data_IF_903216282658
#
_entry.id   IF_903216282658
#
_cell.length_a   1.000
_cell.length_b   1.000
_cell.length_c   1.000
_cell.angle_alpha   90.00
_cell.angle_beta   90.00
_cell.angle_gamma   90.00
#
_symmetry.space_group_name_H-M   'P 1'
#
loop_
_entity.id
_entity.type
_entity.pdbx_description
1 polymer ?
#
# COMPACT_ATOMS: atom_id res chain seq x y z
N UNK A 1 -21.94 4.46 12.20
CA UNK A 1 -21.52 2.73 11.60
C UNK A 1 -19.73 2.95 11.85
N UNK A 2 -19.50 1.43 11.63
CA UNK A 2 -17.99 1.94 12.14
C UNK A 2 -17.25 2.04 10.44
N UNK A 3 -16.01 2.30 10.61
CA UNK A 3 -15.06 3.27 9.48
C UNK A 3 -15.29 1.72 8.45
N UNK A 4 -15.18 0.72 8.86
CA UNK A 4 -14.77 -0.16 8.13
C UNK A 4 -16.40 -0.68 7.20
N UNK A 5 -17.34 -0.51 7.62
CA UNK A 5 -18.51 -0.26 6.69
C UNK A 5 -18.84 0.89 5.83
N UNK A 6 -18.35 1.96 6.01
CA UNK A 6 -18.19 2.47 5.30
C UNK A 6 -16.87 2.81 3.68
N UNK A 7 -15.67 2.42 4.32
CA UNK A 7 -15.10 1.85 3.61
C UNK A 7 -15.59 0.33 2.57
N UNK A 8 -15.90 -0.42 3.12
CA UNK A 8 -16.95 -1.19 2.04
C UNK A 8 -17.44 -0.91 0.83
N UNK A 9 -18.26 0.21 1.52
CA UNK A 9 -19.44 0.97 0.22
C UNK A 9 -18.37 2.02 -0.81
N UNK A 10 -16.99 2.39 -0.32
CA UNK A 10 -16.32 3.24 -1.24
C UNK A 10 -16.04 2.95 -2.10
N UNK A 11 -15.97 3.00 -3.32
CA UNK A 11 -15.09 2.56 -5.08
C UNK A 11 -14.07 2.90 -4.69
N UNK A 12 -13.17 3.53 -4.17
CA UNK A 12 -12.17 4.37 -4.03
C UNK A 12 -10.85 2.89 -3.07
N UNK A 13 -11.73 2.43 -2.15
CA UNK A 13 -10.80 1.82 -1.43
C UNK A 13 -11.56 -0.02 -2.07
N UNK A 14 -9.44 -0.13 -2.49
CA UNK A 14 -9.48 -1.38 -3.18
C UNK A 14 -10.29 -2.78 -2.00
N UNK A 15 -11.16 -3.56 -2.63
CA UNK A 15 -11.70 -4.49 -2.10
C UNK A 15 -10.98 -5.34 -1.77
N UNK A 16 -9.56 -5.44 -1.95
CA UNK A 16 -8.58 -6.34 -1.83
C UNK A 16 -8.14 -6.15 -0.42
N UNK A 17 -8.36 -5.36 0.33
CA UNK A 17 -7.87 -4.88 1.34
C UNK A 17 -8.26 -5.56 2.59
N UNK A 18 -9.96 -6.04 2.10
CA UNK A 18 -10.50 -7.02 2.80
C UNK A 18 -9.90 -8.73 3.02
N UNK A 19 -9.31 -8.74 1.72
CA UNK A 19 -8.70 -10.31 1.62
C UNK A 19 -8.44 -11.00 2.72
N UNK A 20 -8.69 -12.01 3.30
CA UNK A 20 -7.78 -13.04 3.87
C UNK A 20 -6.48 -13.88 3.62
N UNK A 21 -5.72 -14.55 4.48
CA UNK A 21 -4.75 -15.21 3.76
C UNK A 21 -4.77 -16.19 2.52
N UNK A 22 -6.09 -16.71 2.39
CA UNK A 22 -6.61 -18.07 1.84
C UNK A 22 -7.41 -17.07 0.45
N UNK A 23 -7.68 -16.11 0.55
CA UNK A 23 -8.33 -14.95 -0.97
C UNK A 23 -6.81 -14.72 -1.30
N UNK A 24 -6.21 -13.76 -0.92
CA UNK A 24 -4.65 -13.88 -1.30
C UNK A 24 -3.76 -14.55 -2.18
N UNK A 25 -3.70 -15.98 -1.15
CA UNK A 25 -3.27 -17.43 -1.64
C UNK A 25 -3.37 -17.66 -3.10
N UNK A 26 -5.29 -17.71 -2.86
CA UNK A 26 -5.68 -17.78 -4.26
C UNK A 26 -5.85 -17.11 -5.29
N UNK A 27 -5.30 -15.46 -4.61
CA UNK A 27 -5.24 -14.87 -5.90
C UNK A 27 -3.68 -14.91 -6.43
N UNK A 28 -2.67 -15.37 -5.49
CA UNK A 28 -1.44 -15.38 -5.96
C UNK A 28 -1.35 -16.67 -6.92
N UNK A 29 -2.10 -17.76 -7.22
CA UNK A 29 -2.00 -19.28 -7.52
C UNK A 29 -3.16 -19.02 -9.11
N UNK A 30 -3.95 -18.03 -8.72
CA UNK A 30 -4.47 -18.57 -9.89
C UNK A 30 -4.51 -16.87 -11.09
N UNK A 31 -4.27 -15.79 -10.39
CA UNK A 31 -4.09 -14.31 -10.96
C UNK A 31 -2.95 -14.16 -11.66
N UNK A 32 -2.29 -13.87 -10.21
CA UNK A 32 -0.97 -13.91 -10.39
C UNK A 32 0.00 -14.68 -11.52
N UNK A 33 -0.42 -16.26 -11.11
CA UNK A 33 0.39 -17.00 -11.81
C UNK A 33 1.36 -17.70 -11.17
N UNK A 34 1.44 -17.69 -9.56
CA UNK A 34 3.41 -18.12 -9.22
C UNK A 34 2.64 -18.75 -8.09
N UNK A 35 2.37 -20.18 -8.47
CA UNK A 35 1.43 -21.19 -6.99
C UNK A 35 2.80 -21.76 -6.52
N UNK A 36 4.04 -21.49 -7.27
CA UNK A 36 5.43 -22.02 -5.99
C UNK A 36 5.06 -21.20 -4.69
N UNK A 37 4.65 -20.03 -4.50
CA UNK A 37 4.70 -19.07 -4.13
C UNK A 37 3.66 -18.95 -2.49
N UNK A 38 3.00 -19.62 -2.98
CA UNK A 38 1.84 -19.39 -1.98
C UNK A 38 2.14 -20.45 -0.61
N UNK A 39 2.51 -21.05 -0.60
CA UNK A 39 3.18 -21.36 0.53
C UNK A 39 3.86 -20.38 1.79
N UNK A 40 4.98 -19.30 0.69
CA UNK A 40 5.18 -18.50 1.41
C UNK A 40 4.55 -17.77 2.00
N UNK A 41 3.22 -17.01 0.87
CA UNK A 41 2.02 -15.92 1.47
C UNK A 41 1.58 -16.64 3.15
N UNK A 42 1.48 -18.01 2.76
CA UNK A 42 0.85 -18.73 3.75
C UNK A 42 0.99 -18.69 5.18
N UNK A 43 2.57 -18.87 4.86
CA UNK A 43 3.29 -19.31 6.00
C UNK A 43 3.48 -18.17 6.79
N UNK A 44 3.95 -16.32 6.06
CA UNK A 44 4.15 -15.41 6.42
C UNK A 44 2.57 -14.69 7.19
N UNK A 45 1.31 -15.27 7.29
CA UNK A 45 0.21 -15.08 7.45
C UNK A 45 -0.04 -13.41 6.40
N UNK A 46 -0.14 -13.12 4.96
CA UNK A 46 0.25 -12.04 4.44
C UNK A 46 -1.91 -11.98 4.03
N UNK A 47 -2.01 -11.45 5.00
CA UNK A 47 -3.48 -10.74 4.26
C UNK A 47 -3.78 -9.65 3.49
N UNK A 48 -4.76 -9.09 3.66
CA UNK A 48 -5.11 -8.12 2.24
C UNK A 48 -4.83 -7.13 3.25
N UNK A 49 -4.52 -6.47 4.24
CA UNK A 49 -3.78 -5.56 5.02
C UNK A 49 -2.52 -5.58 5.08
N UNK A 50 -1.75 -6.29 5.06
CA UNK A 50 -0.29 -6.49 4.89
C UNK A 50 -0.11 -6.55 3.51
N UNK A 51 -0.66 -7.09 2.08
CA UNK A 51 -0.44 -6.61 1.11
C UNK A 51 -0.03 -5.79 0.58
N UNK A 52 -0.60 -4.46 1.25
CA UNK A 52 0.00 -2.53 1.07
C UNK A 52 1.13 -2.41 1.60
N UNK A 53 2.04 -3.92 2.20
CA UNK A 53 3.47 -3.48 2.95
C UNK A 53 4.48 -4.48 1.66
N UNK A 54 3.83 -5.16 0.93
CA UNK A 54 4.19 -5.81 -0.17
C UNK A 54 4.99 -5.25 -1.15
N UNK A 55 6.36 -4.82 -1.06
CA UNK A 55 6.87 -3.92 -2.59
C UNK A 55 8.08 -4.92 -2.41
N UNK A 56 8.61 -4.57 -3.76
CA UNK A 56 9.63 -5.43 -4.16
C UNK A 56 11.12 -5.66 -3.00
N UNK A 57 10.64 -5.00 -2.36
CA UNK A 57 12.03 -4.82 -1.10
C UNK A 57 11.83 -5.29 0.26
N UNK A 58 10.18 -5.86 0.12
CA UNK A 58 9.72 -6.76 0.99
C UNK A 58 9.34 -8.44 0.90
N UNK A 59 9.23 -8.34 -0.82
CA UNK A 59 9.15 -10.04 -1.35
C UNK A 59 9.99 -10.70 -1.17
N UNK A 60 11.39 -10.10 -1.45
CA UNK A 60 12.57 -11.39 -0.80
C UNK A 60 12.48 -11.88 0.48
N UNK A 61 11.73 -10.82 1.30
CA UNK A 61 11.90 -11.26 3.27
C UNK A 61 10.99 -12.90 3.29
N UNK A 62 9.63 -12.99 2.40
CA UNK A 62 9.42 -13.85 2.28
C UNK A 62 9.24 -14.90 1.75
N UNK A 63 10.27 -15.19 1.37
CA UNK A 63 10.99 -15.96 0.12
C UNK A 63 10.59 -15.90 -1.22
N UNK A 64 10.38 -14.76 -2.25
CA UNK A 64 10.45 -14.64 -3.43
C UNK A 64 12.07 -13.97 -3.75
N UNK A 65 13.02 -14.87 -4.23
CA UNK A 65 14.05 -13.99 -4.55
C UNK A 65 14.11 -14.08 -6.07
N UNK A 66 13.61 -14.45 -7.29
CA UNK A 66 13.91 -14.40 -8.69
C UNK A 66 13.02 -12.74 -8.66
N UNK A 67 14.31 -11.73 -9.01
CA UNK A 67 13.93 -10.44 -9.44
C UNK A 67 12.76 -10.31 -10.54
N UNK A 68 12.15 -11.29 -11.89
CA UNK A 68 11.59 -11.12 -12.50
C UNK A 68 10.22 -11.41 -11.47
N UNK A 69 9.94 -12.40 -11.12
CA UNK A 69 8.95 -12.63 -10.16
C UNK A 69 8.89 -11.91 -9.10
N UNK A 70 9.72 -11.41 -8.58
CA UNK A 70 9.42 -9.98 -7.54
C UNK A 70 8.80 -8.68 -8.06
N UNK A 71 9.18 -8.14 -9.41
CA UNK A 71 8.77 -7.76 -10.27
C UNK A 71 7.51 -8.11 -11.04
N UNK A 72 7.18 -8.85 -11.47
CA UNK A 72 5.72 -9.11 -11.72
C UNK A 72 4.86 -9.22 -10.64
N UNK A 73 4.91 -9.85 -9.52
CA UNK A 73 4.19 -10.15 -8.21
C UNK A 73 3.93 -8.49 -7.62
N UNK A 74 4.91 -7.25 -7.69
CA UNK A 74 5.40 -6.30 -7.09
C UNK A 74 4.49 -5.55 -8.00
N UNK A 75 4.38 -5.52 -9.41
CA UNK A 75 3.44 -4.97 -10.10
C UNK A 75 2.28 -5.55 -9.94
N UNK A 76 1.51 -7.05 -10.11
CA UNK A 76 0.08 -7.09 -9.73
C UNK A 76 -0.44 -6.90 -8.40
N UNK A 77 -0.17 -6.66 -7.36
CA UNK A 77 0.09 -5.68 -6.15
C UNK A 77 -0.50 -4.72 -6.10
N UNK A 78 0.38 -3.73 -6.50
CA UNK A 78 0.05 -2.65 -7.07
C UNK A 78 -1.33 -2.28 -8.22
N UNK A 79 -1.75 -2.87 -8.98
CA UNK A 79 -2.87 -3.35 -9.48
C UNK A 79 -3.89 -2.87 -9.24
N UNK A 80 -4.14 -3.99 -8.15
CA UNK A 80 -4.54 -4.68 -7.10
C UNK A 80 -5.00 -3.83 -6.24
N UNK A 81 -4.73 -2.80 -5.28
CA UNK A 81 -4.64 -2.05 -4.41
C UNK A 81 -5.06 -0.58 -5.31
N UNK A 82 -4.92 -0.47 -6.40
CA UNK A 82 -5.05 0.62 -7.54
C UNK A 82 -4.22 2.05 -6.91
N UNK A 83 -2.77 1.44 -6.37
CA UNK A 83 -1.90 2.59 -5.71
C UNK A 83 -1.18 2.96 -7.68
N UNK A 84 -1.24 4.01 -7.73
CA UNK A 84 -0.19 4.19 -8.92
C UNK A 84 1.76 4.01 -8.57
N UNK A 85 2.00 3.44 -9.18
CA UNK A 85 3.83 3.88 -9.52
C UNK A 85 4.05 4.58 -9.52
N UNK A 86 5.54 4.78 -8.48
CA UNK A 86 5.97 6.00 -8.24
C UNK A 86 6.39 6.82 -9.45
N UNK A 87 6.04 7.92 -10.32
CA UNK A 87 6.28 8.71 -11.66
C UNK A 87 7.54 9.37 -11.34
N UNK A 88 9.02 9.18 -11.43
CA UNK A 88 9.58 10.03 -12.09
C UNK A 88 9.74 11.24 -12.01
N UNK A 89 8.72 11.69 -13.01
CA UNK A 89 8.16 13.11 -13.01
C UNK A 89 7.48 13.88 -12.07
N UNK A 90 7.26 12.92 -11.19
CA UNK A 90 5.84 13.60 -9.86
C UNK A 90 7.20 14.62 -9.10
N UNK A 91 5.93 16.05 -8.55
CA UNK A 91 6.73 16.68 -8.37
C UNK A 91 6.91 16.31 -7.02
N UNK A 92 8.16 16.99 -6.43
CA UNK A 92 8.77 16.85 -5.33
C UNK A 92 8.02 17.46 -4.56
N UNK A 93 7.10 18.29 -4.53
CA UNK A 93 6.21 19.57 -3.95
C UNK A 93 4.90 18.67 -3.48
N UNK A 94 4.88 17.16 -4.08
CA UNK A 94 3.86 16.60 -3.68
C UNK A 94 3.94 15.40 -2.40
N UNK A 95 3.25 14.85 -1.46
CA UNK A 95 3.68 13.99 -0.44
C UNK A 95 4.04 12.84 -1.15
N UNK A 96 4.81 12.26 -0.48
CA UNK A 96 5.98 11.16 -1.24
C UNK A 96 4.78 9.85 -1.57
N UNK A 97 3.92 9.83 -0.95
CA UNK A 97 2.58 8.85 -1.57
C UNK A 97 1.33 9.35 -1.85
N UNK A 98 0.79 9.01 -2.38
CA UNK A 98 -1.22 9.42 -3.01
C UNK A 98 -1.78 9.21 -2.29
N UNK A 99 -2.23 9.99 -1.66
CA UNK A 99 -3.82 10.45 -0.30
C UNK A 99 -4.44 8.49 0.19
N UNK A 100 -4.87 7.83 -0.82
CA UNK A 100 -5.20 6.51 -0.71
C UNK A 100 -3.78 5.45 -0.25
N UNK A 101 -2.57 5.56 -0.97
CA UNK A 101 -1.96 4.93 -0.61
C UNK A 101 -1.05 4.93 0.91
N UNK A 102 -1.37 6.42 1.26
CA UNK A 102 -0.83 6.68 2.84
C UNK A 102 -2.19 6.59 3.68
N UNK A 103 -3.44 6.16 3.03
CA UNK A 103 -4.55 5.82 4.08
C UNK A 103 -4.32 4.68 4.13
N UNK A 104 -4.24 3.18 3.15
CA UNK A 104 -4.24 1.82 3.34
C UNK A 104 -2.85 1.80 4.35
N UNK A 105 -2.11 2.33 4.47
CA UNK A 105 -0.64 2.09 5.09
C UNK A 105 -0.82 2.83 6.59
N UNK A 106 -2.09 3.53 6.81
CA UNK A 106 -2.12 4.14 8.30
C UNK A 106 -2.86 2.73 8.72
N UNK A 107 -4.27 2.56 8.08
CA UNK A 107 -5.38 1.45 8.63
C UNK A 107 -4.23 0.06 8.34
N UNK A 108 -3.64 -0.22 7.98
CA UNK A 108 -2.34 -1.59 8.18
C UNK A 108 -2.72 -1.89 9.43
N UNK A 109 -2.19 -1.18 10.24
CA UNK A 109 -2.26 -1.14 11.62
C UNK A 109 -3.40 -1.05 12.47
N UNK A 110 -3.32 -2.29 13.11
CA UNK A 110 -4.42 -2.51 14.03
C UNK A 110 -4.70 -1.63 15.30
N UNK A 111 -5.62 -0.98 15.35
CA UNK A 111 -6.01 -0.19 16.26
C UNK A 111 -7.44 0.30 16.70
N UNK A 112 -8.10 0.57 17.79
CA UNK A 112 -9.34 0.92 18.13
C UNK A 112 -9.44 2.50 17.33
N UNK A 113 -8.87 3.65 17.01
CA UNK A 113 -9.07 4.79 16.94
C UNK A 113 -8.54 4.67 14.98
N UNK A 114 -7.83 3.98 14.77
CA UNK A 114 -7.42 3.53 12.87
C UNK A 114 -8.38 2.79 12.56
N UNK A 115 -9.32 1.55 13.01
CA UNK A 115 -10.23 0.78 12.25
C UNK A 115 -11.20 2.05 12.29
N UNK A 116 -11.78 2.41 13.51
CA UNK A 116 -12.65 4.01 13.35
C UNK A 116 -12.66 4.69 11.85
N UNK A 117 -11.49 5.17 11.89
CA UNK A 117 -11.09 6.11 10.79
C UNK A 117 -11.32 5.56 9.29
N UNK A 118 -12.34 6.19 8.75
CA UNK A 118 -12.36 6.03 7.51
C UNK A 118 -12.08 7.18 6.23
N UNK A 119 -11.86 6.43 4.82
CA UNK A 119 -11.25 7.27 3.57
C UNK A 119 -11.84 8.55 3.61
N UNK A 120 -12.83 9.12 3.63
CA UNK A 120 -13.50 10.54 3.93
C UNK A 120 -13.08 11.62 5.01
N UNK A 121 -13.34 10.74 6.17
CA UNK A 121 -12.81 11.33 7.23
C UNK A 121 -10.79 11.68 7.44
N UNK A 122 -10.54 10.45 6.78
CA UNK A 122 -8.57 10.70 6.44
C UNK A 122 -8.13 11.84 5.08
N UNK A 123 -9.18 12.18 4.64
CA UNK A 123 -9.05 12.81 3.65
C UNK A 123 -9.69 14.80 3.96
N UNK A 124 -10.34 14.77 4.83
CA UNK A 124 -10.41 16.00 5.16
C UNK A 124 -9.37 16.25 5.87
N UNK A 125 -8.79 15.30 6.77
CA UNK A 125 -7.42 16.12 7.64
C UNK A 125 -6.61 16.02 6.45
N UNK A 126 -6.52 15.34 5.81
CA UNK A 126 -4.90 15.33 4.90
C UNK A 126 -4.78 16.20 3.78
N UNK A 127 -5.86 16.92 3.45
CA UNK A 127 -6.10 18.59 2.85
C UNK A 127 -6.13 19.51 3.71
N UNK A 128 -6.38 19.04 5.18
CA UNK A 128 -6.01 20.29 5.93
C UNK A 128 -4.53 20.49 6.57
N UNK A 129 -4.04 19.37 6.68
CA UNK A 129 -2.51 18.89 6.79
C UNK A 129 -1.58 19.74 5.42
N UNK A 130 -1.14 20.72 5.36
CA UNK A 130 -0.23 21.19 3.82
C UNK A 130 0.97 20.17 3.89
N UNK A 131 1.15 19.17 3.39
CA UNK A 131 2.34 18.81 3.23
C UNK A 131 3.58 19.76 2.74
N UNK A 132 5.04 19.66 3.45
CA UNK A 132 5.93 20.37 3.35
C UNK A 132 7.14 19.60 3.33
N UNK A 133 7.71 19.65 2.13
CA UNK A 133 9.25 19.08 2.00
C UNK A 133 9.53 19.61 3.45
N UNK A 134 10.72 18.87 3.81
CA UNK A 134 12.13 18.85 4.70
C UNK A 134 12.55 20.45 4.52
N UNK A 135 12.44 21.38 4.86
CA UNK A 135 12.97 22.68 3.81
C UNK A 135 14.28 22.39 4.42
N UNK A 136 15.57 21.70 4.81
CA UNK A 136 16.68 21.05 4.89
C UNK A 136 17.62 21.99 4.08
N UNK A 137 17.36 22.05 2.73
CA UNK A 137 18.09 21.80 1.88
C UNK A 137 18.02 23.92 1.46
N UNK A 138 17.09 24.79 1.73
CA UNK A 138 16.69 25.84 1.04
C UNK A 138 18.15 26.92 1.14
N UNK A 139 18.84 26.44 2.17
CA UNK A 139 19.79 27.60 2.60
C UNK A 139 21.45 27.02 2.73
N UNK A 140 21.78 25.86 1.42
CA UNK A 140 22.90 25.68 1.94
C UNK A 140 23.61 25.71 0.18
N UNK A 141 23.55 26.52 -0.51
CA UNK A 141 24.33 27.26 -1.49
C UNK A 141 25.62 27.55 -0.79
N UNK A 142 26.36 26.47 -0.90
CA UNK A 142 27.71 27.09 -0.30
C UNK A 142 28.57 28.30 -1.09
N UNK A 143 29.11 29.02 -0.63
CA UNK A 143 29.79 30.15 -1.44
C UNK A 143 31.04 29.41 -2.42
N UNK A 144 30.81 29.77 -3.79
CA UNK A 144 32.39 29.12 -4.12
C UNK A 144 33.56 29.11 -3.93
#
# INVERSE_FOLDING_TARGET
>A
MSGINEDLVDERVPRTWFWTVEEVCKWVKDEAGFPQYVDCFEKNNIDGRKLVHMTSANLPKIGVYDWKDVKELARGIRMLLTVHVEDWFRSISLAPRESLALYLEKKSRTGEILDDTCLEKFMEKFDETKWQPPLANMTMIMPE
#
